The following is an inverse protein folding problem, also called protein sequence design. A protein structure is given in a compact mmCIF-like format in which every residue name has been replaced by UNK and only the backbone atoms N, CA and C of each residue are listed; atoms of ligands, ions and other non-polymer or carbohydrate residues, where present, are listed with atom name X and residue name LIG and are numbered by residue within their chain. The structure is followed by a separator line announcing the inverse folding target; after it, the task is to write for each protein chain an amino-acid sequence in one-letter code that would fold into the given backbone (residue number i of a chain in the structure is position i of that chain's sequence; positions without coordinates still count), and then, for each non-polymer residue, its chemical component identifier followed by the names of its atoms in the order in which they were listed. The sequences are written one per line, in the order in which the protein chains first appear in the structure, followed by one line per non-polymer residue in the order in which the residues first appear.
data_IF_529583273703
#
_entry.id   IF_529583273703
#
_cell.length_a   1.000
_cell.length_b   1.000
_cell.length_c   1.000
_cell.angle_alpha   90.00
_cell.angle_beta   90.00
_cell.angle_gamma   90.00
#
_symmetry.space_group_name_H-M   'P 1'
#
loop_
_entity.id
_entity.type
_entity.pdbx_description
1 polymer ?
#
# COMPACT_ATOMS: atom_id res chain seq x y z
N UNK A 1 -10.84 -20.94 54.87
CA UNK A 1 -9.94 -21.26 53.38
C UNK A 1 -10.67 -21.37 52.15
N UNK A 2 -10.55 -21.21 51.35
CA UNK A 2 -11.43 -21.18 50.12
C UNK A 2 -10.23 -20.97 48.98
N UNK A 3 -9.55 -21.67 48.52
CA UNK A 3 -8.77 -21.63 47.76
C UNK A 3 -9.06 -21.89 46.20
N UNK A 4 -10.02 -20.74 45.81
CA UNK A 4 -10.27 -20.96 43.78
C UNK A 4 -9.21 -21.37 43.47
N UNK A 5 -8.77 -22.09 42.71
CA UNK A 5 -8.05 -22.18 42.10
C UNK A 5 -8.53 -21.74 40.48
N UNK A 6 -8.04 -20.41 40.40
CA UNK A 6 -8.16 -19.72 38.70
C UNK A 6 -7.43 -20.76 37.88
N UNK A 7 -7.72 -21.66 37.61
CA UNK A 7 -7.13 -22.86 36.60
C UNK A 7 -6.69 -21.40 35.08
N UNK A 8 -5.89 -21.46 35.16
CA UNK A 8 -4.66 -20.78 33.95
C UNK A 8 -5.18 -22.35 32.42
N UNK A 9 -6.01 -22.36 32.00
CA UNK A 9 -6.10 -22.87 30.94
C UNK A 9 -4.97 -22.79 29.86
N UNK A 10 -3.85 -23.28 30.42
CA UNK A 10 -2.84 -23.28 29.34
C UNK A 10 -3.13 -24.48 28.43
N UNK A 11 -3.76 -23.48 26.86
CA UNK A 11 -4.15 -24.12 25.85
C UNK A 11 -2.78 -24.85 25.42
N UNK A 12 -2.25 -26.49 25.44
CA UNK A 12 -1.29 -26.80 24.42
C UNK A 12 -1.49 -26.73 23.31
N UNK A 13 -0.76 -25.93 22.71
CA UNK A 13 -0.13 -26.08 21.25
C UNK A 13 -1.20 -25.54 20.34
N UNK A 14 -1.53 -24.39 20.49
CA UNK A 14 -2.01 -23.09 19.53
C UNK A 14 -1.48 -22.78 18.60
N UNK A 15 -0.34 -22.29 19.22
CA UNK A 15 1.25 -22.02 17.92
C UNK A 15 1.71 -23.70 17.51
N UNK A 16 1.91 -24.11 16.63
CA UNK A 16 2.40 -25.01 15.68
C UNK A 16 3.97 -25.10 15.17
N UNK A 17 4.72 -25.81 15.31
CA UNK A 17 6.32 -25.56 14.23
C UNK A 17 6.99 -24.42 15.54
N UNK A 18 7.29 -24.58 16.47
CA UNK A 18 7.50 -23.50 17.97
C UNK A 18 7.35 -22.00 17.72
N UNK A 19 6.27 -21.80 17.15
CA UNK A 19 5.81 -20.50 17.16
C UNK A 19 5.17 -20.07 18.71
N UNK A 20 5.60 -18.70 19.23
CA UNK A 20 5.35 -18.25 20.04
C UNK A 20 3.96 -17.90 19.91
N UNK A 21 2.97 -18.24 20.95
CA UNK A 21 1.56 -17.47 21.84
C UNK A 21 1.53 -16.87 22.09
N UNK A 22 1.26 -15.43 21.58
CA UNK A 22 1.35 -14.16 22.12
C UNK A 22 -0.61 -13.76 22.24
N UNK A 23 -0.68 -13.92 23.41
CA UNK A 23 -2.01 -13.44 24.40
C UNK A 23 -3.06 -11.98 23.72
N UNK A 24 -3.70 -11.98 23.64
CA UNK A 24 -4.31 -10.73 23.27
C UNK A 24 -6.02 -10.40 24.01
N UNK A 25 -6.50 -9.39 24.17
CA UNK A 25 -7.70 -9.47 24.30
C UNK A 25 -8.93 -10.54 24.20
N UNK A 26 -9.62 -11.80 24.67
CA UNK A 26 -10.57 -12.30 23.68
C UNK A 26 -9.71 -13.22 22.86
N UNK A 27 -8.47 -13.15 22.38
CA UNK A 27 -7.63 -13.74 21.02
C UNK A 27 -6.55 -13.68 21.41
N UNK A 28 -5.92 -14.53 20.48
CA UNK A 28 -4.69 -14.67 20.05
C UNK A 28 -4.33 -14.43 19.04
N UNK A 29 -2.23 -14.30 19.23
CA UNK A 29 -1.94 -14.29 17.80
C UNK A 29 -0.46 -15.67 17.69
N UNK A 30 -0.14 -15.83 16.74
CA UNK A 30 1.07 -16.50 16.81
C UNK A 30 2.41 -15.58 16.51
N UNK A 31 3.52 -15.58 16.61
CA UNK A 31 4.48 -15.58 16.04
C UNK A 31 5.72 -16.53 15.87
N UNK A 32 5.78 -16.74 14.35
CA UNK A 32 5.59 -17.60 13.88
C UNK A 32 7.46 -17.73 12.96
N UNK A 33 8.09 -19.02 13.56
CA UNK A 33 9.21 -19.26 13.01
C UNK A 33 9.34 -18.76 11.16
N UNK A 34 10.52 -18.46 10.97
CA UNK A 34 10.93 -18.22 9.42
C UNK A 34 10.77 -19.38 9.14
N UNK A 35 10.52 -19.28 7.94
CA UNK A 35 9.25 -20.30 6.93
C UNK A 35 8.14 -21.12 7.17
N UNK A 36 7.50 -20.06 8.13
CA UNK A 36 6.10 -20.82 8.66
C UNK A 36 5.44 -19.87 9.15
N UNK A 37 3.98 -19.72 8.32
CA UNK A 37 2.86 -18.76 8.43
C UNK A 37 1.18 -19.44 8.39
N UNK A 38 0.33 -18.89 8.98
CA UNK A 38 -0.85 -19.05 9.01
C UNK A 38 -0.94 -18.89 10.41
N UNK A 39 -2.32 -18.54 10.98
CA UNK A 39 -3.06 -18.22 12.11
C UNK A 39 -1.70 -19.06 13.56
N UNK A 40 -1.48 -20.80 13.40
CA UNK A 40 -1.13 -21.22 14.00
C UNK A 40 0.26 -21.94 13.42
N UNK A 41 0.91 -21.22 12.80
CA UNK A 41 2.31 -21.21 12.09
C UNK A 41 2.25 -22.53 11.58
N UNK A 42 0.93 -23.26 10.70
CA UNK A 42 0.95 -24.38 10.26
C UNK A 42 1.17 -24.41 9.22
N UNK A 43 1.38 -23.45 8.40
CA UNK A 43 1.68 -23.40 6.68
C UNK A 43 3.12 -23.24 7.06
N UNK A 44 4.44 -24.22 5.99
CA UNK A 44 5.39 -24.28 5.69
C UNK A 44 5.16 -23.45 4.17
N UNK A 45 6.54 -22.54 4.44
CA UNK A 45 7.11 -21.31 3.14
C UNK A 45 8.25 -21.78 3.41
N UNK A 46 8.52 -22.84 1.68
CA UNK A 46 10.29 -22.69 1.55
C UNK A 46 10.44 -21.62 0.71
N UNK A 47 11.40 -21.04 1.53
CA UNK A 47 11.50 -19.38 1.17
C UNK A 47 13.35 -19.76 0.13
N UNK A 48 14.25 -20.84 0.93
CA UNK A 48 15.07 -21.09 0.08
C UNK A 48 14.77 -21.60 -1.57
N UNK A 49 13.70 -21.77 -2.12
CA UNK A 49 13.45 -21.99 -3.46
C UNK A 49 13.80 -20.82 -4.42
N UNK A 50 13.32 -19.07 -3.32
CA UNK A 50 13.66 -18.07 -4.50
C UNK A 50 15.18 -17.72 -4.42
N UNK A 51 15.67 -18.55 -3.43
CA UNK A 51 17.68 -18.01 -3.41
C UNK A 51 17.81 -18.81 -4.69
N UNK A 52 17.43 -19.62 -5.53
CA UNK A 52 17.80 -19.75 -7.01
C UNK A 52 17.36 -19.24 -7.73
N UNK A 53 16.31 -18.31 -7.31
CA UNK A 53 15.33 -17.09 -8.69
C UNK A 53 16.69 -16.00 -8.27
N UNK A 54 16.57 -15.68 -7.55
CA UNK A 54 17.92 -14.76 -6.72
C UNK A 54 19.15 -15.04 -7.75
N UNK A 55 19.61 -16.11 -7.59
CA UNK A 55 21.00 -16.21 -7.98
C UNK A 55 20.91 -15.81 -9.55
N UNK A 56 20.12 -16.12 -10.44
CA UNK A 56 19.74 -16.81 -11.72
C UNK A 56 19.10 -14.72 -12.13
N UNK A 57 18.65 -14.44 -11.04
CA UNK A 57 18.26 -12.76 -11.33
C UNK A 57 19.37 -12.05 -11.34
N UNK A 58 20.41 -12.26 -10.52
CA UNK A 58 21.79 -11.63 -9.74
C UNK A 58 22.70 -11.72 -11.29
N UNK A 59 22.69 -12.88 -12.11
CA UNK A 59 23.48 -13.20 -12.96
C UNK A 59 22.91 -12.76 -14.49
N UNK A 60 21.33 -12.21 -14.36
CA UNK A 60 20.98 -11.98 -15.60
C UNK A 60 21.22 -9.47 -15.59
N UNK A 61 21.31 -9.39 -14.19
CA UNK A 61 21.48 -7.91 -14.22
C UNK A 61 22.68 -7.49 -14.72
N UNK A 62 23.88 -8.94 -14.01
CA UNK A 62 25.48 -8.52 -14.69
C UNK A 62 25.31 -8.67 -16.03
N UNK A 63 24.77 -9.64 -16.78
CA UNK A 63 24.55 -10.07 -18.24
C UNK A 63 23.86 -8.64 -18.70
N UNK A 64 22.94 -7.81 -18.45
CA UNK A 64 22.32 -6.84 -18.66
C UNK A 64 22.74 -5.31 -18.51
N UNK A 65 24.05 -5.20 -17.63
CA UNK A 65 24.97 -4.15 -17.36
C UNK A 65 24.22 -3.52 -16.73
N UNK A 66 23.45 -4.16 -15.71
CA UNK A 66 22.18 -3.01 -14.43
C UNK A 66 22.92 -2.00 -13.87
N UNK A 67 23.69 -2.57 -13.78
CA UNK A 67 24.98 -1.51 -12.59
C UNK A 67 25.48 -0.07 -13.54
N UNK A 68 25.60 -0.25 -14.62
CA UNK A 68 25.45 0.96 -15.62
C UNK A 68 24.62 1.94 -16.28
N UNK A 69 22.84 1.34 -15.89
CA UNK A 69 21.66 1.82 -16.15
C UNK A 69 21.21 2.31 -15.39
N UNK A 70 20.91 1.92 -13.61
CA UNK A 70 20.35 1.66 -12.56
C UNK A 70 20.56 3.37 -12.22
N UNK A 71 19.50 3.55 -11.70
CA UNK A 71 19.81 5.50 -10.85
C UNK A 71 19.94 6.17 -11.64
N UNK A 72 19.77 6.30 -13.47
CA UNK A 72 20.00 7.05 -14.39
C UNK A 72 18.33 7.97 -14.11
N UNK A 73 17.55 7.72 -14.09
CA UNK A 73 16.37 7.73 -13.86
C UNK A 73 15.02 7.59 -15.24
N UNK A 74 15.75 6.73 -16.03
CA UNK A 74 14.71 5.55 -16.56
C UNK A 74 14.41 4.14 -16.11
N UNK A 75 13.18 3.49 -16.04
CA UNK A 75 12.83 2.18 -15.88
C UNK A 75 13.44 1.41 -17.16
N UNK A 76 14.43 0.71 -16.67
CA UNK A 76 15.33 -0.49 -17.64
C UNK A 76 14.23 -1.76 -16.92
N UNK A 77 13.10 -2.12 -17.54
CA UNK A 77 12.51 -3.29 -17.17
C UNK A 77 13.45 -4.73 -17.28
N UNK A 78 14.54 -4.91 -17.53
CA UNK A 78 15.13 -6.10 -17.63
C UNK A 78 15.99 -5.85 -16.42
N UNK A 79 16.18 -4.99 -15.70
CA UNK A 79 16.78 -3.99 -14.50
C UNK A 79 15.55 -4.48 -13.39
N UNK A 80 14.62 -4.65 -13.62
CA UNK A 80 13.45 -4.15 -12.57
C UNK A 80 13.44 -5.82 -11.99
N UNK A 81 14.21 -5.83 -11.22
CA UNK A 81 13.94 -7.67 -10.48
C UNK A 81 14.55 -6.72 -9.15
N UNK A 82 14.09 -7.62 -7.77
CA UNK A 82 14.12 -7.02 -6.49
C UNK A 82 15.96 -7.47 -6.38
N UNK A 83 16.09 -8.52 -7.44
CA UNK A 83 17.82 -8.79 -7.10
C UNK A 83 19.15 -7.47 -7.92
N UNK A 84 17.92 -6.71 -8.73
CA UNK A 84 18.85 -5.29 -9.11
C UNK A 84 18.22 -4.00 -8.79
N UNK A 85 17.94 -4.51 -7.41
CA UNK A 85 17.04 -3.33 -6.57
C UNK A 85 16.26 -2.56 -7.14
N UNK A 86 15.37 -3.17 -8.27
CA UNK A 86 14.30 -2.44 -9.36
C UNK A 86 15.34 -1.13 -10.22
N UNK A 87 15.93 -1.84 -10.82
CA UNK A 87 16.79 -0.24 -11.42
C UNK A 87 17.32 0.59 -10.98
N UNK A 88 17.77 0.18 -9.69
CA UNK A 88 18.69 1.12 -8.60
C UNK A 88 17.09 2.26 -8.30
N UNK A 89 16.18 1.91 -8.34
CA UNK A 89 15.32 2.33 -8.13
C UNK A 89 14.21 3.00 -9.24
N UNK A 90 14.72 3.34 -10.11
CA UNK A 90 14.04 4.01 -11.49
C UNK A 90 12.89 3.41 -11.66
N UNK A 91 12.74 2.00 -11.65
CA UNK A 91 11.79 1.34 -11.89
C UNK A 91 10.44 1.00 -10.31
N UNK A 92 10.93 1.46 -9.25
CA UNK A 92 9.89 1.75 -7.79
C UNK A 92 9.78 3.25 -7.63
N UNK A 93 9.77 4.08 -8.10
CA UNK A 93 9.65 5.37 -8.04
C UNK A 93 10.84 6.17 -7.14
N UNK A 94 11.90 5.20 -7.03
CA UNK A 94 12.85 6.06 -6.39
C UNK A 94 12.83 5.04 -5.40
N UNK A 95 11.82 4.44 -4.85
CA UNK A 95 12.16 4.06 -3.29
C UNK A 95 12.73 2.10 -3.03
N UNK A 96 12.75 1.67 -1.60
CA UNK A 96 13.22 0.50 -1.86
C UNK A 96 11.97 -0.35 -1.02
N UNK A 97 11.14 -0.51 -2.36
CA UNK A 97 9.60 -1.75 -1.84
C UNK A 97 10.62 -3.15 -0.78
N UNK A 98 9.97 -3.16 0.38
CA UNK A 98 10.20 -4.22 0.82
C UNK A 98 11.44 -4.63 1.51
N UNK A 99 12.22 -3.03 1.72
CA UNK A 99 13.52 -3.03 2.88
C UNK A 99 13.09 -3.48 4.37
N UNK A 100 11.78 -3.41 4.63
CA UNK A 100 11.65 -4.02 5.99
C UNK A 100 11.01 -5.31 6.19
N UNK A 101 10.91 -6.05 5.02
CA UNK A 101 10.31 -7.08 5.11
C UNK A 101 11.05 -8.45 5.15
N UNK A 102 10.59 -9.06 5.96
CA UNK A 102 11.81 -10.50 6.65
C UNK A 102 11.99 -11.07 5.75
N UNK A 103 11.21 -11.35 4.63
CA UNK A 103 11.00 -12.25 3.43
C UNK A 103 10.94 -11.77 2.00
N UNK A 104 11.70 -10.35 1.88
CA UNK A 104 11.97 -9.53 1.23
C UNK A 104 11.69 -9.70 -0.49
N UNK A 105 12.93 -11.12 -0.60
CA UNK A 105 13.04 -11.52 -1.69
C UNK A 105 11.70 -12.18 -2.48
N UNK A 106 11.00 -12.99 -1.89
CA UNK A 106 10.01 -13.95 -1.64
C UNK A 106 8.94 -13.29 -2.18
N UNK A 107 8.75 -12.02 -1.14
CA UNK A 107 7.19 -10.89 -1.05
C UNK A 107 7.45 -10.78 -2.57
N UNK A 108 8.47 -9.48 -3.14
CA UNK A 108 8.79 -8.84 -3.92
C UNK A 108 8.14 -9.74 -5.52
N UNK A 109 8.55 -11.26 -5.30
CA UNK A 109 8.31 -12.31 -6.73
C UNK A 109 6.23 -12.29 -6.11
N UNK A 110 6.00 -12.84 -5.47
CA UNK A 110 4.35 -12.89 -5.19
C UNK A 110 3.80 -11.77 -4.97
N UNK A 111 4.08 -10.22 -4.68
CA UNK A 111 3.86 -9.72 -4.57
C UNK A 111 2.17 -8.86 -5.68
N UNK A 112 1.16 -9.18 -5.30
CA UNK A 112 0.01 -8.45 -6.27
C UNK A 112 -0.35 -9.53 -7.49
N UNK A 113 0.25 -11.03 -7.38
CA UNK A 113 0.23 -11.99 -8.46
C UNK A 113 -1.25 -12.99 -8.56
N UNK A 114 -1.94 -11.73 -7.41
CA UNK A 114 -3.48 -12.77 -7.86
C UNK A 114 -3.72 -13.95 -6.58
N UNK A 115 -2.48 -14.21 -6.06
CA UNK A 115 -2.39 -16.10 -5.03
C UNK A 115 -2.56 -14.85 -3.50
N UNK A 116 -3.26 -15.92 -2.76
CA UNK A 116 -2.79 -14.91 -0.73
C UNK A 116 -1.75 -15.55 -0.57
N UNK A 117 -0.30 -15.10 -0.26
CA UNK A 117 0.31 -15.39 0.25
C UNK A 117 0.45 -14.96 1.82
N UNK A 118 0.33 -15.76 2.61
CA UNK A 118 -0.12 -14.95 4.23
C UNK A 118 1.01 -14.83 4.94
N UNK A 119 2.50 -14.96 4.44
CA UNK A 119 3.85 -14.99 5.01
C UNK A 119 4.32 -13.26 4.60
N UNK A 120 3.48 -12.90 3.50
CA UNK A 120 3.74 -11.68 3.05
C UNK A 120 2.59 -10.64 3.27
N UNK A 121 1.70 -10.96 3.87
CA UNK A 121 0.36 -10.54 4.12
C UNK A 121 0.62 -9.09 5.14
N UNK A 122 1.24 -8.65 5.51
CA UNK A 122 1.93 -7.84 6.95
C UNK A 122 2.25 -6.57 5.77
N UNK A 123 2.05 -5.13 6.80
CA UNK A 123 3.21 -3.74 6.56
C UNK A 123 3.98 -3.80 5.73
N UNK A 124 5.17 -4.53 6.99
CA UNK A 124 6.38 -4.93 6.45
C UNK A 124 6.83 -5.47 5.05
N UNK A 125 6.13 -6.17 4.50
CA UNK A 125 5.80 -6.63 2.87
C UNK A 125 4.80 -6.58 2.41
N UNK A 126 4.32 -4.98 2.76
CA UNK A 126 3.32 -4.01 1.54
C UNK A 126 2.21 -4.61 1.91
N UNK A 127 1.55 -6.17 2.40
CA UNK A 127 0.07 -6.69 2.47
C UNK A 127 -0.01 -7.84 1.49
N UNK A 128 0.62 -7.95 1.03
CA UNK A 128 1.17 -8.93 -0.69
C UNK A 128 -0.01 -8.23 -1.78
N UNK A 129 0.45 -6.96 -1.58
CA UNK A 129 -0.61 -6.52 -2.94
C UNK A 129 -2.07 -6.39 -2.97
N UNK A 130 -2.57 -6.90 -1.44
CA UNK A 130 -3.90 -6.54 -0.85
C UNK A 130 -4.18 -8.05 -2.04
N UNK A 131 -3.71 -9.07 -2.18
CA UNK A 131 -4.49 -10.53 -2.52
C UNK A 131 -5.02 -11.50 -1.60
N UNK A 132 -4.19 -11.05 -0.05
CA UNK A 132 -5.40 -11.65 1.12
C UNK A 132 -6.48 -10.60 1.27
N UNK A 133 -6.76 -9.44 0.63
CA UNK A 133 -7.49 -8.88 1.17
C UNK A 133 -8.97 -9.31 0.88
N UNK A 134 -10.30 -9.54 1.89
CA UNK A 134 -11.33 -10.19 1.56
C UNK A 134 -12.03 -9.22 0.62
N UNK A 135 -13.14 -9.96 0.52
CA UNK A 135 -13.78 -9.43 -1.23
C UNK A 135 -13.44 -8.98 -2.45
N UNK A 136 -13.70 -8.12 -3.36
CA UNK A 136 -13.04 -7.75 -4.38
C UNK A 136 -11.91 -7.48 -4.50
N UNK A 137 -10.61 -7.64 -5.41
CA UNK A 137 -9.40 -7.14 -5.55
C UNK A 137 -9.45 -5.76 -6.40
N UNK A 138 -10.42 -5.36 -6.91
CA UNK A 138 -10.01 -4.27 -7.65
C UNK A 138 -11.84 -3.86 -7.69
N UNK A 139 -11.97 -2.20 -7.83
CA UNK A 139 -13.39 -1.69 -7.69
C UNK A 139 -14.17 -2.90 -9.25
N UNK A 140 -15.27 -3.50 -8.87
CA UNK A 140 -16.03 -3.65 -10.07
C UNK A 140 -16.09 -2.86 -10.97
N UNK A 141 -15.68 -3.69 -12.41
CA UNK A 141 -15.78 -2.88 -13.56
C UNK A 141 -17.03 -2.45 -14.36
N UNK A 142 -18.36 -2.83 -13.64
CA UNK A 142 -19.43 -1.99 -14.11
C UNK A 142 -19.59 -1.32 -13.54
N UNK A 143 -19.25 -0.26 -12.43
CA UNK A 143 -19.15 0.37 -11.34
C UNK A 143 -18.10 1.54 -11.38
N UNK A 144 -16.77 0.53 -11.59
CA UNK A 144 -15.74 1.86 -11.49
C UNK A 144 -15.60 3.29 -12.18
N UNK A 145 -15.95 3.42 -13.53
CA UNK A 145 -16.05 4.58 -13.83
C UNK A 145 -17.66 5.42 -13.29
N UNK A 146 -18.09 5.03 -12.93
CA UNK A 146 -19.08 6.15 -11.81
C UNK A 146 -18.48 6.49 -11.16
N UNK A 147 -17.38 5.48 -9.65
CA UNK A 147 -17.35 6.31 -8.93
C UNK A 147 -15.65 7.30 -8.88
N UNK A 148 -15.02 6.68 -10.19
CA UNK A 148 -13.71 7.79 -10.31
C UNK A 148 -14.90 8.73 -10.65
N UNK A 149 -16.14 9.43 -11.17
CA UNK A 149 -16.93 10.24 -11.74
C UNK A 149 -17.32 11.24 -10.48
N UNK A 150 -17.62 10.33 -9.55
CA UNK A 150 -18.57 10.33 -8.24
C UNK A 150 -18.38 10.41 -7.13
N UNK A 151 -16.70 10.78 -6.93
CA UNK A 151 -16.32 10.10 -5.08
C UNK A 151 -15.92 11.85 -5.15
N UNK A 152 -15.28 11.99 -3.85
CA UNK A 152 -15.58 13.42 -3.51
C UNK A 152 -15.98 14.48 -3.88
N UNK A 153 -17.48 14.11 -4.34
CA UNK A 153 -18.40 14.95 -4.50
C UNK A 153 -19.44 16.05 -3.36
N UNK A 154 -19.05 15.34 -1.96
CA UNK A 154 -20.06 15.04 -0.93
C UNK A 154 -21.14 14.64 -0.95
N UNK A 155 -21.84 13.46 -2.26
CA UNK A 155 -22.63 12.90 -2.05
C UNK A 155 -22.44 11.41 -1.58
N UNK A 156 -22.96 10.37 -0.57
CA UNK A 156 -22.34 9.47 -0.03
C UNK A 156 -23.76 8.57 -1.39
N UNK A 157 -22.62 7.52 -2.10
CA UNK A 157 -23.07 6.67 -2.98
C UNK A 157 -22.33 5.72 -3.01
N UNK A 158 -23.18 4.71 -1.73
CA UNK A 158 -23.16 3.59 -1.46
C UNK A 158 -22.39 2.38 -1.52
N UNK A 159 -22.89 2.20 -3.30
CA UNK A 159 -22.19 1.32 -4.44
C UNK A 159 -20.54 1.47 -4.51
N UNK A 160 -20.37 2.81 -4.22
CA UNK A 160 -18.32 3.03 -3.88
C UNK A 160 -18.03 3.06 -3.28
N UNK A 161 -19.01 3.18 -1.42
CA UNK A 161 -18.53 2.58 -0.15
C UNK A 161 -17.75 1.50 -0.07
N UNK A 162 -16.95 0.91 -0.85
CA UNK A 162 -15.82 -0.19 -0.57
C UNK A 162 -14.16 0.11 -0.36
N UNK A 163 -13.80 -0.59 0.03
CA UNK A 163 -11.89 -0.37 0.07
C UNK A 163 -11.65 -0.33 -1.43
N UNK A 164 -11.55 -1.15 -2.19
CA UNK A 164 -11.66 -1.23 -3.27
C UNK A 164 -12.15 -0.36 -4.54
N UNK A 165 -13.23 0.11 -3.96
CA UNK A 165 -13.84 1.58 -4.80
C UNK A 165 -13.57 2.85 -4.23
N UNK A 166 -12.47 2.98 -3.26
CA UNK A 166 -11.77 4.12 -2.30
C UNK A 166 -13.05 4.70 -1.47
N UNK A 167 -13.53 3.96 -0.74
CA UNK A 167 -14.60 4.43 -0.18
C UNK A 167 -15.49 5.57 -0.61
N UNK A 168 -15.46 5.97 -1.69
CA UNK A 168 -16.83 6.72 -2.59
C UNK A 168 -15.47 8.13 -1.97
N UNK A 169 -14.50 7.94 -2.20
CA UNK A 169 -13.52 9.55 -1.49
C UNK A 169 -13.96 9.61 -0.35
N UNK A 170 -14.35 9.00 0.26
CA UNK A 170 -14.69 9.27 1.74
C UNK A 170 -16.06 10.11 2.21
N UNK A 171 -16.83 10.39 1.20
CA UNK A 171 -18.15 10.98 1.41
C UNK A 171 -19.51 10.26 1.91
N UNK A 172 -19.43 9.08 2.57
CA UNK A 172 -20.17 8.25 3.30
C UNK A 172 -19.80 8.07 4.60
N UNK A 173 -18.39 9.17 5.22
CA UNK A 173 -17.92 8.61 6.47
C UNK A 173 -18.52 10.00 6.98
N UNK A 174 -19.55 9.88 7.80
CA UNK A 174 -20.48 10.80 8.61
C UNK A 174 -20.33 10.97 10.40
N UNK A 175 -19.11 11.04 10.70
CA UNK A 175 -18.47 10.86 12.10
C UNK A 175 -17.05 11.14 12.01
N UNK A 176 -17.47 12.75 13.33
CA UNK A 176 -16.22 13.05 13.66
C UNK A 176 -14.60 12.78 13.88
N UNK A 177 -13.53 13.08 13.21
CA UNK A 177 -12.21 12.95 13.42
C UNK A 177 -11.96 11.82 12.51
N UNK A 178 -11.56 11.87 11.24
CA UNK A 178 -10.83 10.83 10.37
C UNK A 178 -9.84 10.31 11.45
N UNK A 179 -9.18 9.68 11.57
CA UNK A 179 -7.82 8.89 12.49
C UNK A 179 -6.93 9.17 10.71
N UNK A 180 -6.51 10.75 10.98
CA UNK A 180 -5.71 10.87 9.70
C UNK A 180 -4.12 9.70 10.10
N UNK A 181 -3.73 9.14 9.09
CA UNK A 181 -2.43 8.15 9.38
C UNK A 181 -1.52 9.17 9.33
N UNK A 182 -0.72 8.90 10.41
CA UNK A 182 1.17 9.43 10.81
C UNK A 182 1.72 10.26 9.52
N UNK A 183 2.27 10.93 9.03
CA UNK A 183 3.07 11.09 7.87
C UNK A 183 2.35 11.71 6.86
N UNK A 184 2.70 12.13 5.89
CA UNK A 184 2.44 12.57 4.38
C UNK A 184 3.14 12.03 3.13
N UNK A 185 2.11 11.97 2.26
CA UNK A 185 2.66 11.29 1.14
C UNK A 185 3.13 12.28 0.08
N UNK A 186 4.07 12.55 -0.62
CA UNK A 186 4.69 13.57 -1.16
C UNK A 186 4.83 12.58 -2.65
N UNK A 187 3.85 13.19 -4.08
CA UNK A 187 4.57 12.67 -5.21
C UNK A 187 4.68 14.02 -6.11
N UNK A 188 5.51 13.79 -6.83
CA UNK A 188 5.85 14.40 -8.10
C UNK A 188 5.28 13.72 -9.49
N UNK A 189 4.28 14.65 -9.93
CA UNK A 189 3.30 14.24 -10.94
C UNK A 189 4.02 14.91 -12.58
N UNK A 190 4.56 14.41 -13.45
CA UNK A 190 5.17 14.83 -14.76
C UNK A 190 3.97 15.67 -15.72
N UNK A 191 3.18 16.53 -15.71
CA UNK A 191 1.96 16.94 -16.28
C UNK A 191 1.99 18.72 -16.07
N UNK A 192 1.65 19.52 -17.29
CA UNK A 192 1.60 20.53 -16.79
C UNK A 192 0.39 20.90 -16.06
N UNK A 193 0.54 21.94 -15.16
CA UNK A 193 -0.20 22.07 -14.19
C UNK A 193 -1.91 22.47 -14.55
N UNK A 194 -1.75 23.08 -15.79
CA UNK A 194 -3.63 23.33 -16.14
C UNK A 194 -4.02 22.07 -16.09
N UNK A 195 -3.44 20.60 -16.81
CA UNK A 195 -3.43 19.41 -17.26
C UNK A 195 -4.14 19.41 -15.35
N UNK A 196 -3.21 19.21 -14.65
CA UNK A 196 -3.35 18.46 -13.16
C UNK A 196 -4.73 18.73 -12.35
N UNK A 197 -4.44 20.26 -12.29
CA UNK A 197 -5.80 21.02 -12.09
C UNK A 197 -7.13 20.42 -12.37
N UNK A 198 -7.14 20.13 -13.97
CA UNK A 198 -8.79 19.43 -14.63
C UNK A 198 -8.62 17.97 -14.11
N UNK A 199 -7.59 17.47 -13.99
CA UNK A 199 -7.91 15.93 -13.72
C UNK A 199 -7.75 15.45 -12.01
N UNK A 200 -7.30 16.29 -11.27
CA UNK A 200 -7.01 16.08 -10.36
C UNK A 200 -8.13 15.32 -9.16
N UNK A 201 -9.58 15.27 -9.31
CA UNK A 201 -10.33 14.05 -8.77
C UNK A 201 -9.93 13.18 -9.31
N UNK A 202 -10.10 12.61 -10.25
CA UNK A 202 -9.93 11.13 -11.02
C UNK A 202 -8.32 10.78 -10.19
N UNK A 203 -7.27 11.45 -10.67
CA UNK A 203 -6.65 11.32 -9.94
C UNK A 203 -6.33 11.00 -8.64
N UNK A 204 -6.94 11.33 -7.61
CA UNK A 204 -7.23 11.04 -6.18
C UNK A 204 -8.10 9.94 -5.99
N UNK A 205 -9.36 10.13 -6.74
CA UNK A 205 -9.38 8.18 -6.90
C UNK A 205 -9.02 7.71 -7.46
N UNK A 206 -8.36 7.40 -8.51
CA UNK A 206 -7.31 6.50 -8.89
C UNK A 206 -6.06 5.99 -7.72
N UNK A 207 -5.80 7.07 -6.97
CA UNK A 207 -4.84 6.69 -6.01
C UNK A 207 -5.58 6.39 -4.79
N UNK A 208 -6.44 6.39 -4.34
CA UNK A 208 -7.06 6.00 -3.19
C UNK A 208 -7.73 4.44 -3.58
N UNK A 209 -8.18 3.94 -4.84
CA UNK A 209 -8.40 2.86 -5.04
C UNK A 209 -7.11 2.05 -5.08
N UNK A 210 -6.00 2.68 -5.30
CA UNK A 210 -4.43 1.72 -5.09
C UNK A 210 -4.38 1.33 -3.96
N UNK A 211 -4.29 2.51 -2.96
CA UNK A 211 -4.09 2.54 -1.75
C UNK A 211 -4.90 1.91 -0.91
N UNK A 212 -6.56 1.27 -1.45
CA UNK A 212 -7.50 0.98 -0.99
C UNK A 212 -7.92 1.85 0.51
N UNK A 213 -7.88 3.19 0.61
CA UNK A 213 -7.45 4.40 1.68
C UNK A 213 -8.23 5.63 1.22
N UNK A 214 -8.98 6.63 1.70
CA UNK A 214 -9.43 7.91 1.40
C UNK A 214 -8.27 9.06 0.96
N UNK A 215 -7.90 9.02 0.17
CA UNK A 215 -6.72 10.25 -0.56
C UNK A 215 -7.30 11.71 -0.40
N UNK A 216 -6.82 12.69 0.33
CA UNK A 216 -6.90 13.92 0.04
C UNK A 216 -5.70 15.14 -0.30
N UNK A 217 -5.77 16.10 -0.46
CA UNK A 217 -4.88 17.07 -0.99
C UNK A 217 -4.74 17.59 0.39
N UNK A 218 -3.31 17.68 0.95
CA UNK A 218 -2.86 18.38 2.34
C UNK A 218 -2.93 20.05 2.21
N UNK A 219 -3.80 20.74 3.06
CA UNK A 219 -4.19 22.33 2.58
C UNK A 219 -3.50 23.03 3.94
N UNK A 220 -3.43 24.68 3.69
CA UNK A 220 -2.68 25.33 4.94
C UNK A 220 -3.49 26.29 4.43
N UNK A 221 -3.51 27.84 5.50
CA UNK A 221 -3.83 28.87 5.44
C UNK A 221 -3.57 29.72 3.73
N UNK A 222 -3.33 29.45 3.00
CA UNK A 222 -2.66 29.56 2.02
C UNK A 222 -2.89 28.90 0.73
N UNK A 223 -4.46 27.46 0.78
CA UNK A 223 -4.85 26.47 0.23
C UNK A 223 -3.91 24.78 0.09
N UNK A 224 -4.37 24.65 -0.96
CA UNK A 224 -3.48 23.59 -1.25
C UNK A 224 -2.15 23.09 -1.18
N UNK A 225 -1.00 22.10 -0.83
CA UNK A 225 0.09 21.91 -0.71
C UNK A 225 0.19 21.26 -2.12
N UNK A 226 0.28 22.25 -3.40
CA UNK A 226 0.82 21.47 -4.74
C UNK A 226 1.62 22.92 -5.36
N UNK A 227 2.76 22.43 -5.88
CA UNK A 227 4.08 23.19 -6.04
C UNK A 227 4.27 22.82 -7.41
N UNK A 228 4.76 23.77 -8.18
CA UNK A 228 5.85 23.69 -9.27
C UNK A 228 6.64 22.62 -9.49
N UNK A 229 7.22 22.00 -10.71
CA UNK A 229 8.34 21.11 -9.99
C UNK A 229 9.44 21.49 -11.29
N UNK A 230 10.42 21.33 -11.43
CA UNK A 230 12.07 21.69 -12.45
C UNK A 230 12.92 21.10 -12.62
N UNK A 231 12.62 19.81 -11.31
CA UNK A 231 13.75 18.98 -10.81
C UNK A 231 14.57 19.21 -9.31
N UNK A 232 13.50 20.03 -8.87
CA UNK A 232 14.19 20.80 -7.18
C UNK A 232 12.48 21.37 -7.24
N UNK A 233 12.50 21.16 -4.73
CA UNK A 233 11.78 21.64 -4.50
C UNK A 233 11.08 23.27 -4.98
N UNK A 234 10.06 23.19 -5.65
CA UNK A 234 9.40 24.82 -5.55
C UNK A 234 8.81 25.26 -4.51
N UNK A 235 8.71 26.72 -3.88
CA UNK A 235 7.58 27.46 -3.36
C UNK A 235 6.97 27.68 -3.78
N UNK A 236 6.89 27.62 -5.27
CA UNK A 236 5.32 28.68 -6.32
C UNK A 236 4.30 27.45 -6.03
N UNK A 237 3.06 28.08 -5.52
CA UNK A 237 1.88 27.02 -5.56
C UNK A 237 1.16 27.09 -7.43
N UNK A 238 0.41 25.77 -7.06
CA UNK A 238 -0.19 25.97 -8.61
C UNK A 238 -1.41 26.48 -7.88
N UNK A 239 -2.28 27.21 -8.97
CA UNK A 239 -3.62 27.80 -7.99
C UNK A 239 -4.27 26.86 -8.91
N UNK A 240 -5.68 26.77 -7.96
CA UNK A 240 -6.79 26.06 -8.38
C UNK A 240 -8.22 26.87 -8.00
N UNK A 241 -9.34 26.86 -8.88
CA UNK A 241 -10.68 27.71 -8.81
C UNK A 241 -10.95 27.40 -7.61
N UNK A 242 -12.09 28.48 -7.08
CA UNK A 242 -12.86 28.08 -5.99
C UNK A 242 -13.98 27.03 -5.91
N UNK A 243 -14.14 26.79 -7.17
CA UNK A 243 -15.32 25.23 -7.25
C UNK A 243 -14.26 24.33 -7.24
N UNK A 244 -12.86 24.35 -7.19
CA UNK A 244 -12.52 23.39 -7.53
C UNK A 244 -12.07 22.55 -6.16
N UNK A 245 -11.59 24.12 -5.32
CA UNK A 245 -11.15 23.55 -3.84
C UNK A 245 -12.50 23.59 -3.35
N UNK A 246 -13.68 23.84 -3.87
CA UNK A 246 -14.97 23.76 -2.51
C UNK A 246 -15.35 21.65 -2.54
N UNK A 247 -14.67 20.56 -3.72
CA UNK A 247 -14.73 19.58 -3.43
C UNK A 247 -13.75 19.21 -2.39
N UNK A 248 -14.68 17.76 -1.94
CA UNK A 248 -13.94 16.79 -0.97
C UNK A 248 -12.91 15.93 -0.98
N UNK A 249 -12.32 16.82 -2.29
CA UNK A 249 -10.71 16.20 -2.88
C UNK A 249 -9.83 17.29 -1.81
N UNK A 250 -9.85 18.58 -1.06
CA UNK A 250 -9.57 19.42 -0.50
C UNK A 250 -9.63 19.84 0.73
N UNK A 251 -10.72 18.86 1.51
CA UNK A 251 -11.33 19.46 2.76
C UNK A 251 -10.44 18.67 3.87
N UNK A 252 -9.99 19.14 4.77
CA UNK A 252 -9.23 18.17 5.98
C UNK A 252 -10.46 17.42 6.48
N UNK A 253 -9.79 16.36 6.60
CA UNK A 253 -9.96 15.57 7.51
C UNK A 253 -10.56 16.07 9.15
N UNK A 254 -11.62 16.42 8.87
CA UNK A 254 -12.40 16.89 10.38
C UNK A 254 -12.75 16.37 11.46
#
# INVERSE_FOLDING_TARGET
MGNSLGGKLVSFGLCLNNGKCIDLVNNYKCDCPHSYTGRNCQIFVDLDKFSDTDRREQKYCELSNCQSKGGDGECHSECNYFACGFDAGDCSAKGEPFSKCDSASYCAHVFKDGHCDPICNNEACLFDGFDCAPGHRDCPSNIVDYCRMHGHDGICDEQCNSPECAFDGGDCSTKKLPSILPGDISIVVLTPPQEFVKNVGLFLMILSQKLRASIRIKSDKSGPLVFHWNGSPSTKRVIFDREQVSSNAFLPLD
#
